data_IF_789014550589
#
_entry.id   IF_789014550589
#
_cell.length_a   1.000
_cell.length_b   1.000
_cell.length_c   1.000
_cell.angle_alpha   90.00
_cell.angle_beta   90.00
_cell.angle_gamma   90.00
#
_symmetry.space_group_name_H-M   'P 1'
#
loop_
_entity.id
_entity.type
_entity.pdbx_description
1 polymer ?
#
# COMPACT_ATOMS: atom_id res chain seq x y z
N UNK A 1 -13.14 -18.72 -7.47
CA UNK A 1 -12.36 -17.27 -7.14
C UNK A 1 -11.83 -17.69 -5.47
N UNK A 2 -11.02 -17.24 -5.54
CA UNK A 2 -9.54 -18.12 -4.42
C UNK A 2 -9.69 -16.46 -3.23
N UNK A 3 -10.39 -16.70 -2.16
CA UNK A 3 -10.38 -15.67 -1.18
C UNK A 3 -9.41 -16.09 0.11
N UNK A 4 -8.91 -15.31 0.62
CA UNK A 4 -7.65 -15.34 1.93
C UNK A 4 -8.36 -14.04 2.77
N UNK A 5 -8.78 -14.42 3.98
CA UNK A 5 -9.05 -13.69 5.23
C UNK A 5 -7.87 -13.28 6.04
N UNK A 6 -7.52 -12.69 6.09
CA UNK A 6 -6.39 -12.20 7.16
C UNK A 6 -6.78 -11.80 7.83
N UNK A 7 -7.82 -10.61 8.41
CA UNK A 7 -8.48 -10.61 9.77
C UNK A 7 -9.67 -10.41 9.66
N UNK A 8 -10.71 -10.00 10.18
CA UNK A 8 -12.32 -9.73 10.15
C UNK A 8 -12.26 -8.67 9.19
N UNK A 9 -11.18 -7.46 8.83
CA UNK A 9 -11.68 -6.63 8.32
C UNK A 9 -10.92 -6.00 7.15
N UNK A 10 -9.48 -7.18 6.78
CA UNK A 10 -8.96 -7.48 5.78
C UNK A 10 -8.70 -8.93 4.91
N UNK A 11 -9.57 -8.66 3.84
CA UNK A 11 -9.08 -9.84 3.14
C UNK A 11 -8.34 -9.86 1.31
N UNK A 12 -7.71 -11.03 1.31
CA UNK A 12 -6.90 -10.89 -0.43
C UNK A 12 -8.53 -11.71 -1.52
N UNK A 13 -8.44 -11.41 -2.80
CA UNK A 13 -9.45 -12.35 -3.31
C UNK A 13 -8.37 -12.09 -4.94
N UNK A 14 -8.02 -13.36 -5.35
CA UNK A 14 -7.66 -13.38 -6.59
C UNK A 14 -8.53 -13.10 -7.89
N UNK A 15 -8.63 -12.04 -8.37
CA UNK A 15 -9.62 -11.65 -9.98
C UNK A 15 -8.79 -11.34 -10.67
N UNK A 16 -8.99 -11.77 -11.63
CA UNK A 16 -8.41 -11.53 -13.53
C UNK A 16 -7.11 -11.92 -13.13
N UNK A 17 -6.63 -12.74 -12.57
CA UNK A 17 -4.79 -13.10 -12.34
C UNK A 17 -4.58 -11.71 -11.65
N UNK A 18 -5.03 -11.05 -10.86
CA UNK A 18 -4.49 -9.59 -9.58
C UNK A 18 -4.96 -10.49 -8.31
N UNK A 19 -4.13 -10.75 -7.00
CA UNK A 19 -4.78 -10.16 -6.09
C UNK A 19 -5.12 -8.50 -5.70
N UNK A 20 -6.56 -8.76 -5.75
CA UNK A 20 -6.96 -7.51 -5.10
C UNK A 20 -6.88 -7.52 -3.34
N UNK A 21 -6.65 -6.31 -2.71
CA UNK A 21 -7.41 -6.22 -1.49
C UNK A 21 -8.73 -5.65 -1.25
N UNK A 22 -9.24 -6.31 0.13
CA UNK A 22 -10.29 -6.14 0.56
C UNK A 22 -10.63 -5.65 1.62
N UNK A 23 -10.70 -3.99 2.26
CA UNK A 23 -11.03 -3.68 3.43
C UNK A 23 -12.66 -3.63 4.02
N UNK A 24 -13.29 -4.24 4.71
CA UNK A 24 -14.43 -4.68 5.08
C UNK A 24 -15.77 -4.41 3.81
N UNK A 25 -15.31 -5.68 3.37
CA UNK A 25 -15.84 -6.30 2.01
C UNK A 25 -15.97 -5.47 0.96
N UNK A 26 -14.98 -3.96 0.60
CA UNK A 26 -14.78 -3.13 -0.51
C UNK A 26 -13.65 -3.28 -0.86
N UNK A 27 -13.39 -3.28 -2.20
CA UNK A 27 -12.28 -3.57 -3.00
C UNK A 27 -11.54 -1.89 -2.31
N UNK A 28 -9.97 -2.09 -2.17
CA UNK A 28 -9.47 -1.15 -1.67
C UNK A 28 -8.13 -0.79 -3.05
N UNK A 29 -8.86 0.32 -3.51
CA UNK A 29 -8.15 0.93 -4.63
C UNK A 29 -7.37 1.63 -4.34
N UNK A 30 -6.27 2.16 -3.38
CA UNK A 30 -5.93 3.23 -2.91
C UNK A 30 -4.00 3.24 -4.27
N UNK A 31 -4.27 4.67 -4.66
CA UNK A 31 -2.60 4.63 -5.43
C UNK A 31 -1.74 4.68 -3.65
N UNK A 32 -0.57 3.84 -3.65
CA UNK A 32 0.03 3.63 -2.66
C UNK A 32 0.88 4.68 -1.93
N UNK A 33 0.72 5.60 -1.15
CA UNK A 33 1.27 6.45 -0.22
C UNK A 33 1.86 5.10 1.10
N UNK A 34 2.93 4.39 0.55
CA UNK A 34 3.64 3.92 2.04
C UNK A 34 4.10 5.39 3.23
N UNK A 35 3.06 5.24 3.89
CA UNK A 35 3.48 6.12 5.08
C UNK A 35 4.37 5.40 6.27
N UNK A 36 5.43 5.63 5.92
CA UNK A 36 6.96 5.02 6.86
C UNK A 36 7.32 5.81 7.69
N UNK A 37 6.62 5.31 9.05
CA UNK A 37 7.49 5.71 10.37
C UNK A 37 8.72 5.64 10.33
N UNK A 38 9.29 5.97 9.86
CA UNK A 38 11.04 5.69 10.14
C UNK A 38 11.64 6.46 11.06
N UNK A 39 12.16 5.66 12.07
CA UNK A 39 12.51 6.64 13.54
C UNK A 39 13.86 7.37 12.81
N UNK A 40 14.03 8.72 13.02
CA UNK A 40 14.83 9.74 12.62
C UNK A 40 16.30 9.37 12.76
N UNK A 41 16.72 8.66 13.37
CA UNK A 41 18.41 7.92 13.77
C UNK A 41 18.37 6.86 12.43
N UNK A 42 17.49 6.30 11.65
CA UNK A 42 17.60 5.21 10.49
C UNK A 42 17.60 5.93 9.18
N UNK A 43 17.69 6.81 9.43
CA UNK A 43 17.64 7.71 7.85
C UNK A 43 18.77 8.15 7.10
N UNK A 44 19.22 7.51 6.14
CA UNK A 44 20.80 8.08 5.35
C UNK A 44 20.14 9.24 4.40
N UNK A 45 20.08 9.92 4.55
CA UNK A 45 20.05 11.12 3.75
C UNK A 45 20.60 11.12 2.15
N UNK A 46 19.68 10.47 1.64
CA UNK A 46 20.32 10.82 0.40
C UNK A 46 19.37 11.95 -0.87
N UNK A 47 20.28 12.86 -1.26
CA UNK A 47 19.76 14.22 -1.37
C UNK A 47 18.46 14.05 -3.02
N UNK A 48 17.72 13.90 -2.90
CA UNK A 48 16.78 14.03 -3.99
C UNK A 48 16.35 15.57 -4.70
N UNK A 49 17.18 15.85 -5.76
CA UNK A 49 16.53 16.89 -6.23
C UNK A 49 15.61 17.11 -6.70
N UNK A 50 14.63 17.55 -6.08
CA UNK A 50 13.04 18.26 -6.69
C UNK A 50 13.31 19.87 -7.60
N UNK A 51 13.56 19.28 -9.15
CA UNK A 51 13.08 20.41 -9.77
C UNK A 51 11.41 20.73 -9.90
N UNK A 52 11.18 21.68 -8.91
CA UNK A 52 9.72 22.41 -9.35
C UNK A 52 9.60 23.27 -9.91
N UNK A 53 9.42 23.21 -11.37
CA UNK A 53 9.72 24.98 -12.24
C UNK A 53 8.12 25.34 -11.70
N UNK A 54 8.26 26.65 -11.52
CA UNK A 54 6.65 27.64 -11.40
C UNK A 54 6.61 27.74 -12.52
#
# INVERSE_FOLDING_TARGET
>A
MKEFKVNKFLGLRLEKGKTAIYVDNKSFDQCKYLLLQVPRERLIITEVRKNYSS
#
